data_IF_019352942542
#
_entry.id   IF_019352942542
#
_cell.length_a   1.000
_cell.length_b   1.000
_cell.length_c   1.000
_cell.angle_alpha   90.00
_cell.angle_beta   90.00
_cell.angle_gamma   90.00
#
_symmetry.space_group_name_H-M   'P 1'
#
loop_
_entity.id
_entity.type
_entity.pdbx_description
1 polymer ?
#
# COMPACT_ATOMS: atom_id res chain seq x y z
N UNK A 1 -14.04 -18.09 12.16
CA UNK A 1 -13.72 -16.71 12.68
C UNK A 1 -12.35 -16.23 12.79
N UNK A 2 -11.59 -16.91 13.44
CA UNK A 2 -10.47 -16.74 13.20
C UNK A 2 -9.31 -16.50 12.16
N UNK A 3 -9.44 -17.52 10.93
CA UNK A 3 -9.13 -17.34 9.49
C UNK A 3 -8.86 -15.95 8.93
N UNK A 4 -10.17 -15.66 8.55
CA UNK A 4 -10.33 -14.44 8.42
C UNK A 4 -9.98 -13.31 8.59
N UNK A 5 -9.17 -13.88 9.46
CA UNK A 5 -9.03 -12.15 10.45
C UNK A 5 -7.33 -12.51 10.85
N UNK A 6 -6.82 -13.68 10.96
CA UNK A 6 -5.38 -14.09 10.29
C UNK A 6 -4.94 -13.84 8.97
N UNK A 7 -5.66 -13.84 7.89
CA UNK A 7 -5.37 -13.61 6.87
C UNK A 7 -5.66 -12.10 6.58
N UNK A 8 -6.11 -11.50 6.96
CA UNK A 8 -5.95 -9.75 7.35
C UNK A 8 -4.90 -9.48 8.12
N UNK A 9 -4.92 -9.86 8.68
CA UNK A 9 -3.71 -9.40 9.86
C UNK A 9 -2.36 -9.77 9.08
N UNK A 10 -2.17 -10.98 8.52
CA UNK A 10 -1.12 -11.04 7.26
C UNK A 10 -0.71 -10.09 6.42
N UNK A 11 -2.09 -9.90 5.88
CA UNK A 11 -2.37 -8.59 4.65
C UNK A 11 -1.73 -7.83 5.14
N UNK A 12 -1.68 -7.29 6.84
CA UNK A 12 -1.31 -5.85 7.05
C UNK A 12 0.12 -5.90 7.35
N UNK A 13 0.41 -6.92 8.03
CA UNK A 13 1.87 -7.52 8.27
C UNK A 13 2.90 -7.63 6.84
N UNK A 14 2.36 -7.90 5.80
CA UNK A 14 3.32 -7.79 4.51
C UNK A 14 2.94 -6.32 3.96
N UNK A 15 1.78 -6.13 3.99
CA UNK A 15 1.87 -4.12 3.52
C UNK A 15 2.63 -3.77 4.64
N UNK A 16 2.59 -3.74 5.71
CA UNK A 16 3.53 -2.75 6.38
C UNK A 16 4.77 -2.96 6.62
N UNK A 17 5.43 -4.38 6.60
CA UNK A 17 6.74 -5.13 5.70
C UNK A 17 7.51 -4.14 4.55
N UNK A 18 6.82 -4.30 3.55
CA UNK A 18 7.33 -4.13 2.60
C UNK A 18 7.21 -2.22 2.53
N UNK A 19 5.92 -1.33 2.73
CA UNK A 19 6.24 -0.36 3.23
C UNK A 19 7.53 0.63 3.62
N UNK A 20 7.54 -0.25 5.05
CA UNK A 20 8.70 0.41 5.61
C UNK A 20 9.60 0.17 4.69
N UNK A 21 10.10 -0.96 4.55
CA UNK A 21 12.00 -1.20 3.54
C UNK A 21 11.65 -0.11 2.46
N UNK A 22 10.30 -0.23 1.58
CA UNK A 22 10.25 0.73 0.47
C UNK A 22 10.24 2.21 0.79
N UNK A 23 9.49 2.53 1.65
CA UNK A 23 9.66 3.71 2.27
C UNK A 23 11.05 4.34 2.73
N UNK A 24 11.68 3.52 3.79
CA UNK A 24 12.67 3.62 3.87
C UNK A 24 14.04 3.80 3.04
N UNK A 25 13.60 2.94 2.12
CA UNK A 25 14.84 2.67 0.79
C UNK A 25 14.35 4.15 -0.19
N UNK A 26 13.57 4.82 0.02
CA UNK A 26 13.01 5.62 -1.08
C UNK A 26 13.44 6.74 -0.05
N UNK A 27 13.48 7.55 1.04
CA UNK A 27 13.50 8.32 2.34
C UNK A 27 14.73 9.00 1.62
N UNK A 28 15.40 7.19 1.92
CA UNK A 28 17.25 7.77 2.25
C UNK A 28 18.01 7.59 0.77
N UNK A 29 17.36 7.37 0.11
CA UNK A 29 18.17 7.49 -1.73
C UNK A 29 18.93 8.48 -2.07
N UNK A 30 20.28 8.03 -2.01
CA UNK A 30 20.72 9.09 -2.59
C UNK A 30 20.64 9.54 -4.12
N UNK A 31 20.57 10.69 -4.48
CA UNK A 31 20.30 11.31 -5.76
C UNK A 31 21.49 10.70 -6.95
N UNK A 32 22.43 10.24 -6.58
CA UNK A 32 23.76 9.90 -7.50
C UNK A 32 22.84 8.56 -7.95
N UNK A 33 22.36 7.73 -7.23
CA UNK A 33 22.24 5.85 -6.57
C UNK A 33 20.70 6.03 -7.75
N UNK A 34 19.85 7.01 -7.63
CA UNK A 34 18.76 7.47 -8.42
C UNK A 34 18.81 7.47 -9.51
N UNK A 35 20.05 8.37 -10.10
CA UNK A 35 20.76 8.58 -11.60
C UNK A 35 20.76 7.36 -12.08
N UNK A 36 21.73 6.32 -11.47
CA UNK A 36 22.62 5.25 -11.88
C UNK A 36 21.65 4.31 -12.09
N UNK A 37 20.71 4.34 -10.83
CA UNK A 37 19.47 3.20 -11.56
C UNK A 37 18.50 3.48 -12.17
N UNK A 38 18.07 4.53 -12.40
CA UNK A 38 16.72 4.92 -13.53
C UNK A 38 17.58 5.30 -15.03
N UNK A 39 19.17 5.41 -15.36
CA UNK A 39 19.69 5.77 -16.46
C UNK A 39 18.50 7.13 -17.09
N UNK A 40 18.18 7.80 -16.48
CA UNK A 40 17.62 8.72 -17.12
C UNK A 40 18.36 10.45 -16.75
N UNK A 41 18.77 10.49 -18.21
CA UNK A 41 19.88 11.64 -18.07
C UNK A 41 18.87 13.32 -17.47
N UNK A 42 17.46 12.82 -17.41
CA UNK A 42 16.11 14.12 -17.28
C UNK A 42 15.74 14.01 -16.32
N UNK A 43 16.59 12.87 -15.01
CA UNK A 43 15.91 12.72 -13.51
C UNK A 43 16.31 14.21 -12.57
N UNK A 44 15.77 14.69 -12.88
CA UNK A 44 15.38 16.30 -11.67
C UNK A 44 15.69 16.29 -10.57
N UNK A 45 16.11 17.47 -9.95
CA UNK A 45 16.09 17.63 -8.04
C UNK A 45 14.90 17.53 -7.86
N UNK A 46 13.72 17.93 -8.52
CA UNK A 46 12.39 17.59 -8.07
C UNK A 46 11.82 16.62 -8.35
N UNK A 47 12.15 15.99 -8.95
CA UNK A 47 11.57 14.65 -9.11
C UNK A 47 12.15 13.65 -8.26
N UNK A 48 13.31 13.93 -7.69
CA UNK A 48 13.96 12.96 -6.75
C UNK A 48 13.48 13.71 -5.30
N UNK A 49 13.05 14.85 -4.95
CA UNK A 49 12.57 15.33 -3.72
C UNK A 49 11.09 15.12 -3.46
N UNK A 50 10.37 14.22 -4.56
CA UNK A 50 8.72 14.19 -4.75
C UNK A 50 9.08 12.58 -4.16
N UNK A 51 10.31 11.56 -4.97
CA UNK A 51 10.41 10.49 -4.51
C UNK A 51 10.61 10.29 -3.13
N UNK A 52 11.40 10.88 -2.78
CA UNK A 52 11.89 11.38 -1.18
C UNK A 52 10.52 11.47 0.07
N UNK A 53 9.58 12.43 -0.45
CA UNK A 53 8.25 12.93 0.30
C UNK A 53 7.76 11.89 0.08
N UNK A 54 7.39 10.89 -1.24
CA UNK A 54 6.52 10.03 -0.90
C UNK A 54 7.04 8.92 -0.37
N UNK A 55 8.38 8.20 -0.35
CA UNK A 55 8.91 7.12 0.42
C UNK A 55 8.93 7.36 1.71
N UNK A 56 8.74 9.41 2.41
CA UNK A 56 8.55 9.56 3.51
C UNK A 56 6.91 9.05 4.21
N UNK A 57 5.70 9.13 2.92
CA UNK A 57 4.44 8.75 3.22
C UNK A 57 3.73 7.71 3.32
N UNK A 58 4.96 6.63 2.37
CA UNK A 58 4.74 5.14 2.28
C UNK A 58 5.33 4.60 3.89
N UNK A 59 6.42 4.84 4.28
CA UNK A 59 6.94 4.49 5.73
C UNK A 59 6.15 5.08 6.99
N UNK A 60 5.47 5.93 6.58
CA UNK A 60 4.57 6.45 7.59
C UNK A 60 3.34 5.35 7.55
N UNK A 61 2.34 4.83 6.49
CA UNK A 61 1.90 3.80 6.30
C UNK A 61 1.95 2.92 6.29
N UNK A 62 3.35 2.20 6.00
CA UNK A 62 3.40 1.37 6.70
C UNK A 62 3.79 1.61 8.51
N UNK A 63 3.49 1.96 9.13
CA UNK A 63 3.81 2.11 10.61
C UNK A 63 2.52 2.13 10.64
N UNK A 64 1.87 2.88 10.82
CA UNK A 64 0.17 2.71 10.83
C UNK A 64 -0.56 1.49 10.42
N UNK A 65 -0.14 0.91 9.48
CA UNK A 65 -0.68 -0.25 9.35
C UNK A 65 -0.14 -1.24 10.32
N UNK A 66 1.37 -1.55 10.61
CA UNK A 66 1.65 -2.35 11.42
C UNK A 66 1.11 -1.55 12.92
N UNK A 67 0.82 -0.41 13.45
CA UNK A 67 0.02 -0.38 14.27
C UNK A 67 -1.38 -0.39 14.81
N UNK A 68 -2.25 -0.52 13.40
CA UNK A 68 -3.64 -1.02 13.54
C UNK A 68 -3.98 -2.38 14.14
N UNK A 69 -2.87 -3.44 13.55
CA UNK A 69 -2.89 -4.68 13.77
C UNK A 69 -2.87 -4.92 15.88
N UNK A 70 -2.60 -4.13 16.29
CA UNK A 70 -2.58 -4.46 17.74
C UNK A 70 -3.58 -3.89 17.75
N UNK A 71 -5.12 -2.95 17.23
CA UNK A 71 -5.92 -2.68 17.65
C UNK A 71 -7.15 -3.80 17.27
N UNK A 72 -7.96 -4.14 18.49
CA UNK A 72 -8.86 -5.02 18.35
C UNK A 72 -10.45 -5.19 17.98
N UNK A 73 -10.25 -3.43 17.28
CA UNK A 73 -11.49 -2.86 16.70
C UNK A 73 -12.11 -3.19 15.12
N UNK A 74 -13.10 -3.45 14.95
CA UNK A 74 -13.69 -4.22 13.61
C UNK A 74 -13.88 -2.98 12.74
N UNK A 75 -14.25 -1.93 13.51
CA UNK A 75 -14.38 -0.38 13.02
C UNK A 75 -13.40 0.46 12.39
N UNK A 76 -12.29 0.44 13.18
CA UNK A 76 -10.88 0.82 12.80
C UNK A 76 -10.58 0.10 11.73
N UNK A 77 -10.23 -1.28 12.07
CA UNK A 77 -9.87 -2.19 11.31
C UNK A 77 -10.52 -2.23 9.52
N UNK A 78 -11.94 -1.90 9.71
CA UNK A 78 -12.45 -1.70 8.64
C UNK A 78 -12.52 -0.39 7.79
N UNK A 79 -11.90 0.78 8.62
CA UNK A 79 -11.93 2.16 7.74
C UNK A 79 -10.34 1.80 7.17
N UNK A 80 -9.43 1.87 7.96
CA UNK A 80 -7.75 1.12 7.37
C UNK A 80 -8.46 0.59 5.69
N UNK A 81 -9.00 -0.63 6.47
CA UNK A 81 -9.22 -1.11 4.74
C UNK A 81 -9.63 -0.42 3.38
N UNK A 82 -10.76 0.17 3.80
CA UNK A 82 -11.87 1.12 2.77
C UNK A 82 -10.42 2.61 2.48
N UNK A 83 -9.39 2.99 3.04
CA UNK A 83 -8.82 3.74 3.12
C UNK A 83 -7.67 3.62 1.95
N UNK A 84 -7.07 2.22 1.94
CA UNK A 84 -6.47 1.63 1.80
C UNK A 84 -7.02 1.19 0.27
N UNK A 85 -7.39 0.49 -0.20
CA UNK A 85 -8.54 -0.17 -1.36
C UNK A 85 -9.02 1.33 -2.48
N UNK A 86 -8.93 2.54 -1.54
CA UNK A 86 -9.73 3.77 -1.95
C UNK A 86 -8.06 4.26 -2.55
N UNK A 87 -7.17 4.22 -2.00
CA UNK A 87 -5.85 5.14 -2.10
C UNK A 87 -5.14 4.32 -3.54
N UNK A 88 -5.29 2.72 -3.10
CA UNK A 88 -4.50 2.25 -3.91
C UNK A 88 -4.99 1.95 -5.52
N UNK A 89 -6.86 2.29 -5.68
CA UNK A 89 -7.38 2.10 -6.67
C UNK A 89 -6.80 3.28 -7.67
N UNK A 90 -7.30 4.81 -6.49
CA UNK A 90 -6.88 5.82 -7.19
C UNK A 90 -5.09 5.94 -7.71
N UNK A 91 -4.47 5.61 -6.92
CA UNK A 91 -3.02 5.40 -7.40
C UNK A 91 -3.13 4.87 -8.81
N UNK A 92 -3.08 2.94 -8.72
CA UNK A 92 -3.15 2.68 -9.63
C UNK A 92 -3.77 3.18 -10.96
N UNK A 93 -5.21 3.75 -11.02
CA UNK A 93 -5.53 4.57 -12.18
C UNK A 93 -4.85 5.25 -12.25
N UNK A 94 -4.47 6.72 -11.61
CA UNK A 94 -3.21 7.57 -12.09
C UNK A 94 -2.58 7.48 -12.77
N UNK A 95 -1.28 5.83 -12.77
CA UNK A 95 -0.20 5.43 -12.98
C UNK A 95 -0.89 5.11 -14.37
N UNK A 96 -2.04 4.38 -14.73
CA UNK A 96 -2.40 3.51 -15.78
C UNK A 96 -2.99 5.15 -17.01
N UNK A 97 -3.35 6.64 -16.12
CA UNK A 97 -4.00 7.47 -17.08
C UNK A 97 -2.35 8.09 -17.37
N UNK A 98 -1.56 7.84 -16.70
CA UNK A 98 0.09 8.57 -16.83
C UNK A 98 0.61 7.72 -18.05
N UNK A 99 0.81 6.34 -17.95
CA UNK A 99 1.12 5.10 -19.08
C UNK A 99 -0.08 5.80 -20.44
N UNK A 100 -1.33 5.61 -20.54
CA UNK A 100 -1.71 6.30 -21.89
C UNK A 100 -1.51 7.57 -22.33
N UNK A 101 -1.38 8.34 -21.66
CA UNK A 101 -1.20 9.64 -21.92
C UNK A 101 0.02 10.14 -22.20
N UNK A 102 1.17 9.50 -21.85
CA UNK A 102 2.66 9.34 -22.26
C UNK A 102 3.18 8.32 -23.24
N UNK A 103 3.14 7.84 -24.40
CA UNK A 103 3.27 6.47 -25.28
C UNK A 103 5.14 6.61 -25.10
N UNK A 104 5.61 7.96 -25.24
CA UNK A 104 7.00 7.89 -25.10
C UNK A 104 7.94 7.43 -23.85
N UNK A 105 6.88 6.96 -22.82
CA UNK A 105 7.61 6.90 -21.54
C UNK A 105 7.17 5.00 -21.08
N UNK A 106 6.82 4.38 -22.45
CA UNK A 106 6.32 3.23 -22.03
C UNK A 106 7.01 2.24 -21.36
N UNK A 107 7.25 2.89 -19.93
CA UNK A 107 8.09 2.21 -19.15
C UNK A 107 7.28 0.71 -18.80
N UNK A 108 8.18 -0.78 -18.80
CA UNK A 108 7.54 -1.75 -18.55
C UNK A 108 7.68 -2.17 -16.96
N UNK A 109 8.92 -0.89 -15.99
CA UNK A 109 8.42 -0.55 -14.71
C UNK A 109 6.99 -0.21 -13.90
N UNK A 110 6.77 0.82 -15.08
CA UNK A 110 5.27 1.28 -14.60
C UNK A 110 4.18 0.73 -14.51
N UNK A 111 3.60 -0.16 -15.53
CA UNK A 111 3.26 -1.54 -16.25
C UNK A 111 2.98 -2.42 -14.74
N UNK A 112 3.85 -3.20 -14.10
CA UNK A 112 4.15 -3.27 -12.80
C UNK A 112 3.79 -2.68 -12.18
N UNK A 113 4.29 -1.76 -11.60
CA UNK A 113 3.70 -0.78 -10.06
C UNK A 113 2.25 -0.58 -10.81
N UNK A 114 1.50 -0.39 -11.86
CA UNK A 114 -0.20 -0.26 -12.14
C UNK A 114 -0.56 -1.55 -11.52
N UNK A 115 -0.29 -3.21 -11.94
CA UNK A 115 -0.26 -4.60 -11.51
C UNK A 115 -1.02 -4.58 -10.04
N UNK A 116 0.73 -3.91 -9.58
CA UNK A 116 0.76 -4.20 -7.96
C UNK A 116 0.08 -3.37 -7.10
N UNK A 117 -0.64 -2.09 -7.81
CA UNK A 117 -1.03 -0.82 -6.93
C UNK A 117 -2.82 -1.98 -6.75
N UNK A 118 -3.19 -1.70 -8.52
CA UNK A 118 -4.67 -2.77 -9.06
C UNK A 118 -4.46 -3.91 -7.87
N UNK A 119 -3.41 -4.61 -7.64
CA UNK A 119 -3.84 -5.84 -6.91
C UNK A 119 -4.01 -5.57 -5.56
N UNK A 120 -3.30 -4.62 -5.12
CA UNK A 120 -3.66 -4.43 -3.77
C UNK A 120 -4.87 -3.67 -3.29
N UNK A 121 -5.36 -3.11 -4.48
CA UNK A 121 -6.63 -2.29 -4.35
C UNK A 121 -7.71 -3.54 -3.87
N UNK A 122 -7.55 -4.11 -5.50
CA UNK A 122 -8.42 -5.53 -4.93
C UNK A 122 -8.91 -6.34 -4.03
N UNK A 123 -7.23 -6.42 -3.53
CA UNK A 123 -7.11 -7.27 -2.49
C UNK A 123 -7.96 -6.76 -0.85
N UNK A 124 -7.78 -5.49 -1.14
CA UNK A 124 -8.28 -4.70 0.33
C UNK A 124 -10.33 -4.47 0.17
N UNK A 125 -10.28 -4.46 -1.46
CA UNK A 125 -11.45 -4.63 -2.11
C UNK A 125 -12.05 -5.74 -1.89
N UNK A 126 -11.64 -6.90 -1.94
CA UNK A 126 -11.87 -8.22 -1.69
C UNK A 126 -12.25 -8.51 0.43
N UNK A 127 -12.14 -8.05 1.04
CA UNK A 127 -11.90 -8.32 2.06
C UNK A 127 -13.62 -7.19 2.52
N UNK A 128 -13.16 -6.33 2.15
CA UNK A 128 -14.60 -5.48 2.14
C UNK A 128 -15.59 -5.77 1.24
N UNK A 129 -15.80 -6.38 0.30
CA UNK A 129 -17.09 -6.93 -0.32
C UNK A 129 -17.47 -8.20 0.06
N UNK A 130 -16.49 -9.39 0.49
CA UNK A 130 -16.81 -10.44 1.14
C UNK A 130 -16.53 -11.22 2.27
N UNK A 131 -15.63 -10.42 2.97
CA UNK A 131 -15.10 -10.69 4.43
C UNK A 131 -15.87 -10.05 5.86
N UNK A 132 -16.64 -9.23 5.25
CA UNK A 132 -17.26 -8.11 6.18
C UNK A 132 -17.79 -8.14 7.56
N UNK A 133 -18.54 -9.31 7.64
CA UNK A 133 -18.76 -9.96 8.94
C UNK A 133 -17.50 -10.77 9.56
N UNK A 134 -17.00 -11.77 8.87
CA UNK A 134 -15.97 -12.42 9.51
C UNK A 134 -14.68 -12.43 10.36
N UNK A 135 -14.28 -10.91 9.38
CA UNK A 135 -12.76 -10.57 9.50
C UNK A 135 -12.69 -9.56 10.87
N UNK A 136 -13.64 -8.83 11.24
CA UNK A 136 -13.84 -7.56 11.94
C UNK A 136 -14.50 -7.98 13.22
N UNK A 137 -14.95 -8.70 13.45
CA UNK A 137 -16.01 -9.03 14.91
C UNK A 137 -14.81 -9.60 15.86
N UNK A 138 -15.28 -9.04 17.02
CA UNK A 138 -14.27 -9.58 18.02
C UNK A 138 -14.75 -10.73 18.49
N UNK A 139 -13.84 -11.81 19.05
CA UNK A 139 -14.52 -13.21 19.53
C UNK A 139 -16.10 -13.08 20.74
N UNK A 140 -16.89 -13.61 20.09
CA UNK A 140 -17.86 -13.18 20.79
C UNK A 140 -17.62 -13.72 22.37
N UNK A 141 -17.84 -13.61 23.69
CA UNK A 141 -17.48 -14.06 25.00
C UNK A 141 -18.09 -15.13 24.76
N UNK A 142 -18.15 -16.50 24.80
CA UNK A 142 -18.42 -17.81 24.82
C UNK A 142 -18.32 -18.34 26.34
N UNK A 143 -19.22 -17.35 27.08
CA UNK A 143 -19.05 -18.00 28.87
C UNK A 143 -18.50 -17.26 29.45
N UNK A 144 -19.20 -16.14 29.94
CA UNK A 144 -18.94 -15.61 31.47
C UNK A 144 -20.55 -16.28 31.80
N UNK A 145 -20.56 -17.43 32.16
CA UNK A 145 -21.81 -17.73 33.54
C UNK A 145 -21.14 -17.66 35.30
#
# INVERSE_FOLDING_TARGET
MQEARRQLDLLFVVHASISIVIGSACLLLPHSLAMAALQTPQYGHLVHEMVRLYGALTLAQGWLVWKTRLVGDALIRKTFCQAYCLCFSLQSLAMFRAQVASPESHSLLNWINILVLAGLGAAYGYFLAFKTAKAFELPSMKGAY
#
